data_IF_378014779038
#
_entry.id   IF_378014779038
#
_cell.length_a   1.000
_cell.length_b   1.000
_cell.length_c   1.000
_cell.angle_alpha   90.00
_cell.angle_beta   90.00
_cell.angle_gamma   90.00
#
_symmetry.space_group_name_H-M   'P 1'
#
loop_
_entity.id
_entity.type
_entity.pdbx_description
1 polymer ?
#
# COMPACT_ATOMS: atom_id res chain seq x y z
N UNK A 1 -14.68 -16.91 -9.55
CA UNK A 1 -13.20 -16.91 -10.59
C UNK A 1 -13.00 -15.34 -10.49
N UNK A 2 -13.81 -14.68 -11.66
CA UNK A 2 -13.37 -13.50 -11.74
C UNK A 2 -13.36 -12.52 -10.94
N UNK A 3 -14.41 -12.36 -10.05
CA UNK A 3 -14.82 -11.46 -8.85
C UNK A 3 -13.37 -11.27 -7.58
N UNK A 4 -12.68 -12.32 -7.77
CA UNK A 4 -11.67 -12.36 -7.09
C UNK A 4 -10.21 -11.98 -7.34
N UNK A 5 -9.86 -12.53 -8.67
CA UNK A 5 -9.20 -11.91 -9.03
C UNK A 5 -9.32 -10.34 -9.44
N UNK A 6 -10.53 -10.04 -9.58
CA UNK A 6 -10.73 -8.52 -9.82
C UNK A 6 -10.51 -7.54 -8.38
N UNK A 7 -11.21 -8.28 -7.36
CA UNK A 7 -10.85 -7.95 -6.45
C UNK A 7 -9.48 -7.64 -5.53
N UNK A 8 -8.70 -8.98 -6.09
CA UNK A 8 -7.04 -8.57 -5.96
C UNK A 8 -6.41 -7.55 -6.75
N UNK A 9 -6.88 -7.23 -8.06
CA UNK A 9 -6.16 -6.47 -8.62
C UNK A 9 -6.22 -5.00 -7.89
N UNK A 10 -7.81 -5.15 -7.84
CA UNK A 10 -8.06 -3.46 -7.01
C UNK A 10 -7.33 -3.38 -5.72
N UNK A 11 -7.09 -4.40 -4.95
CA UNK A 11 -6.31 -3.84 -3.61
C UNK A 11 -4.91 -3.80 -3.92
N UNK A 12 -4.41 -4.34 -4.82
CA UNK A 12 -3.21 -3.90 -5.39
C UNK A 12 -3.12 -2.51 -5.76
N UNK A 13 -3.42 -2.42 -6.26
CA UNK A 13 -3.87 -0.48 -6.79
C UNK A 13 -3.65 0.41 -5.81
N UNK A 14 -4.68 -0.05 -4.84
CA UNK A 14 -5.21 0.51 -3.58
C UNK A 14 -3.55 1.06 -2.98
N UNK A 15 -2.87 -0.66 -2.82
CA UNK A 15 -1.79 -0.72 -1.90
C UNK A 15 -1.02 0.31 -2.11
N UNK A 16 -0.79 0.13 -3.64
CA UNK A 16 0.71 0.49 -4.83
C UNK A 16 0.15 2.30 -4.36
N UNK A 17 -1.05 2.48 -4.49
CA UNK A 17 -1.09 4.04 -4.53
C UNK A 17 -1.14 4.67 -3.09
N UNK A 18 -1.27 3.90 -1.73
CA UNK A 18 -0.76 4.77 -0.49
C UNK A 18 0.71 4.27 -0.25
N UNK A 19 1.45 3.55 -0.81
CA UNK A 19 3.01 3.70 -1.07
C UNK A 19 3.26 4.87 -1.35
N UNK A 20 2.77 5.41 -3.01
CA UNK A 20 3.31 6.38 -3.72
C UNK A 20 3.10 7.85 -2.81
N UNK A 21 1.66 7.51 -2.20
CA UNK A 21 1.36 8.98 -1.72
C UNK A 21 2.25 9.74 -0.31
N UNK A 22 2.88 7.72 0.50
CA UNK A 22 3.55 8.15 1.58
C UNK A 22 5.06 8.50 0.78
N UNK A 23 5.60 8.52 -0.52
CA UNK A 23 6.31 8.86 -0.99
C UNK A 23 6.23 10.39 -1.11
N UNK A 24 5.38 10.69 -1.89
CA UNK A 24 5.10 12.09 -2.06
C UNK A 24 4.99 13.07 -0.70
N UNK A 25 4.10 12.56 -0.25
CA UNK A 25 4.17 13.12 1.56
C UNK A 25 4.90 13.58 1.80
N UNK A 26 6.40 12.36 1.81
CA UNK A 26 7.08 13.31 2.17
C UNK A 26 8.09 14.22 2.25
N UNK A 27 7.51 15.09 0.87
CA UNK A 27 8.18 16.23 0.71
C UNK A 27 7.87 16.75 0.59
N UNK A 28 6.19 17.21 1.07
CA UNK A 28 5.06 18.07 1.22
C UNK A 28 4.18 18.39 1.82
N UNK A 29 4.52 18.37 3.46
CA UNK A 29 3.82 17.93 4.02
C UNK A 29 2.41 19.10 4.14
N UNK A 30 1.60 18.99 4.57
CA UNK A 30 0.11 19.77 4.95
C UNK A 30 0.51 20.61 6.06
N UNK A 31 0.52 21.83 6.55
CA UNK A 31 -0.18 22.36 7.54
C UNK A 31 -0.35 21.31 8.81
N UNK A 32 0.13 21.07 9.78
CA UNK A 32 -0.48 20.85 10.79
C UNK A 32 -1.16 18.79 10.72
N UNK A 33 0.13 18.76 10.12
CA UNK A 33 0.10 16.77 10.03
C UNK A 33 1.44 17.11 10.47
N UNK A 34 2.22 16.07 11.31
CA UNK A 34 3.46 15.53 11.51
C UNK A 34 4.28 14.62 10.36
N UNK A 35 5.03 14.30 10.12
CA UNK A 35 5.78 13.56 9.32
C UNK A 35 5.08 12.15 10.40
N UNK A 36 5.36 11.88 11.40
CA UNK A 36 4.92 10.50 12.41
C UNK A 36 3.55 9.99 12.07
N UNK A 37 2.73 11.14 12.16
CA UNK A 37 1.28 11.26 11.78
C UNK A 37 0.84 10.88 10.75
N UNK A 38 1.48 10.81 9.73
CA UNK A 38 0.85 11.01 8.14
C UNK A 38 1.41 9.25 7.93
N UNK A 39 3.08 8.83 8.53
CA UNK A 39 3.21 7.91 8.51
C UNK A 39 2.09 6.72 8.77
N UNK A 40 2.02 7.18 9.95
CA UNK A 40 1.01 5.82 10.82
C UNK A 40 -0.04 5.59 10.05
N UNK A 41 -0.66 6.91 10.14
CA UNK A 41 -2.02 6.87 8.72
C UNK A 41 -1.79 5.97 7.85
N UNK A 42 -0.89 6.37 6.65
CA UNK A 42 -0.73 5.13 5.44
C UNK A 42 -0.54 3.87 6.31
N UNK A 43 0.44 3.40 6.81
CA UNK A 43 1.09 2.44 7.04
C UNK A 43 -0.63 1.53 8.06
N UNK A 44 -1.87 2.32 8.66
CA UNK A 44 -2.99 1.60 9.30
C UNK A 44 -3.41 1.51 7.99
N UNK A 45 -3.40 1.99 6.74
CA UNK A 45 -4.50 1.77 5.07
C UNK A 45 -3.75 0.68 4.86
N UNK A 46 -2.85 0.50 4.63
CA UNK A 46 -1.82 -0.36 4.13
C UNK A 46 -1.98 -1.66 4.01
N UNK A 47 -2.02 -1.73 6.04
CA UNK A 47 -2.07 -2.96 7.01
C UNK A 47 -4.34 -3.45 6.46
N UNK A 48 -4.91 -2.34 6.44
CA UNK A 48 -6.10 -2.59 6.24
C UNK A 48 -6.14 -3.59 4.60
N UNK A 49 -5.69 -3.01 4.10
CA UNK A 49 -5.72 -3.34 3.00
C UNK A 49 -5.16 -4.95 2.42
N UNK A 50 -3.89 -4.72 3.73
CA UNK A 50 -3.60 -6.05 3.03
C UNK A 50 -4.18 -7.63 4.04
N UNK A 51 -5.51 -6.81 5.42
CA UNK A 51 -5.96 -7.86 5.99
C UNK A 51 -7.15 -8.40 5.15
N UNK A 52 -7.39 -7.07 3.67
CA UNK A 52 -8.90 -8.09 2.76
C UNK A 52 -8.03 -8.71 1.84
N UNK A 53 -6.53 -8.52 1.38
CA UNK A 53 -5.87 -9.10 0.47
C UNK A 53 -5.86 -10.32 1.04
N UNK A 54 -5.25 -10.66 2.50
CA UNK A 54 -5.51 -12.28 2.97
C UNK A 54 -6.50 -13.22 3.30
N UNK A 55 -7.56 -12.12 3.04
CA UNK A 55 -8.87 -13.39 3.11
C UNK A 55 -9.11 -13.97 1.48
N UNK A 56 -8.24 -13.43 0.37
CA UNK A 56 -8.48 -13.86 -0.69
C UNK A 56 -7.41 -14.64 -1.60
N UNK A 57 -6.09 -14.25 -0.64
CA UNK A 57 -4.98 -15.26 -1.26
C UNK A 57 -4.56 -15.79 -0.04
N UNK A 58 -4.73 -15.38 1.14
CA UNK A 58 -4.12 -16.02 2.53
C UNK A 58 -3.10 -14.97 2.86
N UNK A 59 -2.55 -15.27 4.12
CA UNK A 59 -1.43 -14.35 5.16
C UNK A 59 -0.47 -14.48 4.30
N UNK A 60 -0.08 -15.38 4.03
CA UNK A 60 1.53 -15.23 3.06
C UNK A 60 1.46 -14.70 2.26
N UNK A 61 0.77 -15.24 1.46
CA UNK A 61 0.76 -14.34 0.16
C UNK A 61 0.77 -13.08 0.06
N UNK A 62 -0.27 -12.41 1.26
CA UNK A 62 -0.55 -11.29 1.34
C UNK A 62 0.34 -10.60 1.57
N UNK A 63 1.54 -11.03 2.38
CA UNK A 63 2.40 -10.22 2.53
C UNK A 63 3.49 -10.22 1.56
N UNK A 64 3.46 -11.02 1.03
CA UNK A 64 4.68 -11.77 -0.06
C UNK A 64 4.06 -10.27 -1.24
N UNK A 65 2.82 -9.85 -1.54
CA UNK A 65 2.50 -9.18 -2.67
C UNK A 65 2.31 -8.01 -2.04
N UNK A 66 2.41 -7.31 -0.86
CA UNK A 66 2.66 -5.72 -0.16
C UNK A 66 4.50 -5.44 -0.43
N UNK A 67 4.92 -6.47 -0.19
CA UNK A 67 6.30 -6.01 -0.27
C UNK A 67 6.92 -6.13 -1.32
N UNK A 68 6.48 -7.03 -2.13
CA UNK A 68 6.47 -6.65 -4.29
C UNK A 68 6.22 -5.65 -4.32
N UNK A 69 4.91 -5.37 -4.00
CA UNK A 69 4.94 -4.06 -4.15
C UNK A 69 5.38 -2.84 -3.76
N UNK A 70 5.65 -2.89 -2.16
CA UNK A 70 6.64 -1.71 -1.93
C UNK A 70 8.01 -1.35 -2.47
N UNK A 71 8.26 -2.77 -2.90
CA UNK A 71 9.90 -2.52 -4.03
C UNK A 71 10.04 -2.09 -4.93
N UNK A 72 8.53 -2.34 -5.49
CA UNK A 72 8.60 -1.87 -7.10
C UNK A 72 8.03 -0.46 -7.12
N UNK A 73 7.23 -0.11 -6.41
CA UNK A 73 7.07 1.19 -6.29
C UNK A 73 7.86 2.22 -5.59
N UNK A 74 8.76 1.86 -4.78
CA UNK A 74 9.96 2.31 -4.80
C UNK A 74 11.32 2.12 -5.86
N UNK A 75 11.16 1.33 -6.28
CA UNK A 75 12.23 1.13 -7.26
C UNK A 75 12.24 1.68 -8.42
N UNK A 76 10.76 2.20 -8.90
CA UNK A 76 10.72 2.63 -9.90
C UNK A 76 10.61 4.26 -9.75
N UNK A 77 11.12 5.01 -8.80
CA UNK A 77 10.97 6.26 -8.31
C UNK A 77 12.39 6.32 -8.17
N UNK A 78 13.25 5.69 -7.90
CA UNK A 78 14.39 6.05 -8.06
C UNK A 78 15.35 5.95 -9.21
N UNK A 79 14.49 5.90 -10.52
CA UNK A 79 14.94 6.29 -11.40
C UNK A 79 15.04 8.02 -11.57
#
# INVERSE_FOLDING_TARGET
MGESASEVARLRQQIAAEIESMQHGFQGFAVGITRHEFIRTRMERIGNHQDELAEHVGPDDAITIVCELYITTIASRRK
#
